data_IF_197321343751
#
_entry.id   IF_197321343751
#
_cell.length_a   1.000
_cell.length_b   1.000
_cell.length_c   1.000
_cell.angle_alpha   90.00
_cell.angle_beta   90.00
_cell.angle_gamma   90.00
#
_symmetry.space_group_name_H-M   'P 1'
#
loop_
_entity.id
_entity.type
_entity.pdbx_description
1 polymer ?
#
# COMPACT_ATOMS: atom_id res chain seq x y z
N UNK A 1 -38.49 44.67 42.06
CA UNK A 1 -38.65 43.47 41.53
C UNK A 1 -38.75 43.38 39.87
N UNK A 2 -37.78 43.33 39.20
CA UNK A 2 -37.64 43.28 38.22
C UNK A 2 -37.61 41.34 37.83
N UNK A 3 -38.51 40.06 37.14
CA UNK A 3 -38.20 39.65 37.03
C UNK A 3 -37.69 39.40 35.64
N UNK A 4 -36.13 38.66 35.30
CA UNK A 4 -35.57 38.88 34.02
C UNK A 4 -36.60 37.81 33.32
N UNK A 5 -36.12 37.83 32.00
CA UNK A 5 -36.79 37.12 30.70
C UNK A 5 -36.52 35.25 30.93
N UNK A 6 -37.44 34.84 31.10
CA UNK A 6 -37.00 33.33 31.22
C UNK A 6 -36.67 32.84 30.05
N UNK A 7 -35.97 31.65 29.99
CA UNK A 7 -35.52 31.40 28.65
C UNK A 7 -36.20 30.30 28.45
N UNK A 8 -36.41 30.57 26.83
CA UNK A 8 -37.56 29.70 26.47
C UNK A 8 -36.56 28.24 26.10
N UNK A 9 -37.63 27.00 26.12
CA UNK A 9 -37.54 25.79 25.71
C UNK A 9 -37.56 25.47 24.65
N UNK A 10 -37.82 26.50 23.46
CA UNK A 10 -37.54 25.83 21.91
C UNK A 10 -36.12 26.22 22.59
N UNK A 11 -35.09 27.11 22.85
CA UNK A 11 -33.46 27.72 22.32
C UNK A 11 -32.93 26.17 23.05
N UNK A 12 -33.68 25.62 24.34
CA UNK A 12 -33.05 24.29 24.73
C UNK A 12 -33.09 23.03 23.55
N UNK A 13 -33.87 22.72 22.68
CA UNK A 13 -34.04 21.65 21.96
C UNK A 13 -33.05 21.91 20.68
N UNK A 14 -33.10 23.05 20.31
CA UNK A 14 -32.33 23.37 18.93
C UNK A 14 -30.95 23.45 19.34
N UNK A 15 -30.32 23.71 20.56
CA UNK A 15 -28.84 23.81 21.00
C UNK A 15 -28.65 22.25 21.74
N UNK A 16 -29.98 21.35 22.27
CA UNK A 16 -29.30 20.00 22.26
C UNK A 16 -29.06 19.11 21.19
N UNK A 17 -29.79 19.15 20.01
CA UNK A 17 -29.62 18.82 18.79
C UNK A 17 -28.37 19.12 17.88
N UNK A 18 -27.91 20.12 17.99
CA UNK A 18 -26.84 20.92 17.77
C UNK A 18 -25.82 20.41 18.79
N UNK A 19 -25.92 19.71 19.85
CA UNK A 19 -24.96 19.55 20.22
C UNK A 19 -24.73 17.78 19.72
N UNK A 20 -25.67 17.49 19.92
CA UNK A 20 -25.73 16.05 19.45
C UNK A 20 -25.15 15.67 18.45
N UNK A 21 -25.66 16.96 17.17
CA UNK A 21 -25.01 16.74 15.71
C UNK A 21 -23.02 16.84 16.24
N UNK A 22 -22.55 18.29 16.55
CA UNK A 22 -21.56 18.23 17.43
C UNK A 22 -20.56 16.83 17.77
N UNK A 23 -21.13 16.60 18.96
CA UNK A 23 -20.88 14.84 19.60
C UNK A 23 -20.55 13.98 18.54
N UNK A 24 -21.67 13.90 17.38
CA UNK A 24 -21.46 12.53 16.64
C UNK A 24 -20.76 12.92 15.60
N UNK A 25 -20.35 14.03 14.80
CA UNK A 25 -19.00 14.67 14.37
C UNK A 25 -17.88 14.42 14.41
N UNK A 26 -17.98 14.83 16.08
CA UNK A 26 -16.44 14.84 16.80
C UNK A 26 -15.97 13.07 16.47
N UNK A 27 -17.08 12.26 17.16
CA UNK A 27 -16.90 10.57 17.30
C UNK A 27 -16.40 10.11 16.07
N UNK A 28 -17.40 10.43 14.98
CA UNK A 28 -17.09 10.24 13.75
C UNK A 28 -16.02 10.29 12.74
N UNK A 29 -15.48 11.79 13.20
CA UNK A 29 -13.78 11.80 13.35
C UNK A 29 -12.56 11.39 14.07
N UNK A 30 -12.68 11.19 15.00
CA UNK A 30 -11.83 10.19 16.06
C UNK A 30 -12.05 8.78 15.18
N UNK A 31 -13.30 8.25 14.72
CA UNK A 31 -13.35 6.81 14.34
C UNK A 31 -12.68 7.28 13.06
N UNK A 32 -12.09 8.25 12.25
CA UNK A 32 -11.30 7.94 10.45
C UNK A 32 -10.51 8.10 11.40
N UNK A 33 -9.66 8.89 12.20
CA UNK A 33 -8.09 8.98 12.61
C UNK A 33 -7.88 7.71 13.22
N UNK A 34 -8.35 7.11 13.76
CA UNK A 34 -7.94 5.67 14.60
C UNK A 34 -7.64 4.95 13.20
N UNK A 35 -8.58 4.92 12.31
CA UNK A 35 -8.15 3.94 10.99
C UNK A 35 -7.46 4.39 10.40
N UNK A 36 -7.17 5.76 10.17
CA UNK A 36 -5.95 6.09 9.53
C UNK A 36 -4.42 5.60 10.21
N UNK A 37 -4.36 5.73 11.42
CA UNK A 37 -3.38 5.54 12.34
C UNK A 37 -3.06 4.15 12.01
N UNK A 38 -3.97 2.99 12.29
CA UNK A 38 -4.23 1.59 12.15
C UNK A 38 -3.58 1.35 11.12
N UNK A 39 -3.57 1.74 9.56
CA UNK A 39 -2.85 2.01 8.23
C UNK A 39 -1.52 2.26 8.41
N UNK A 40 -1.75 3.11 8.80
CA UNK A 40 0.28 3.34 9.37
C UNK A 40 1.19 3.03 10.34
N UNK A 41 0.36 2.67 11.18
CA UNK A 41 1.02 1.50 12.12
C UNK A 41 1.45 0.19 11.93
N UNK A 42 0.70 -0.45 10.71
CA UNK A 42 0.53 -1.55 10.37
C UNK A 42 0.16 -2.57 11.89
N UNK A 43 -0.18 -2.01 12.80
CA UNK A 43 -0.81 -2.96 13.81
C UNK A 43 -1.67 -3.38 14.38
N UNK A 44 -1.86 -4.81 14.32
CA UNK A 44 -2.68 -5.87 14.17
C UNK A 44 -3.89 -5.62 15.30
N UNK A 45 -3.47 -5.28 16.89
CA UNK A 45 -4.20 -5.01 17.62
C UNK A 45 -5.20 -3.68 17.78
N UNK A 46 -4.95 -3.33 17.33
CA UNK A 46 -5.89 -2.20 17.40
C UNK A 46 -7.74 -2.81 16.77
N UNK A 47 -8.18 -3.46 18.23
CA UNK A 47 -9.79 -3.54 18.14
C UNK A 47 -10.30 -2.44 18.08
N UNK A 48 -11.45 -2.48 16.63
CA UNK A 48 -12.74 -1.92 16.57
C UNK A 48 -12.93 -0.30 16.90
N UNK A 49 -13.09 -0.53 18.51
CA UNK A 49 -13.90 -0.14 19.08
C UNK A 49 -12.97 1.23 20.19
N UNK A 50 -11.56 0.93 20.07
CA UNK A 50 -10.84 1.35 21.27
C UNK A 50 -10.03 3.06 20.39
N UNK A 51 -10.31 3.74 21.28
CA UNK A 51 -9.47 5.08 20.95
C UNK A 51 -7.68 4.78 20.70
N UNK A 52 -7.18 5.44 19.92
CA UNK A 52 -5.94 5.17 19.86
C UNK A 52 -5.24 5.54 21.51
N UNK A 53 -4.89 4.62 22.28
CA UNK A 53 -4.73 5.13 23.71
C UNK A 53 -3.17 5.78 23.44
N UNK A 54 -2.99 6.07 24.69
CA UNK A 54 -1.09 6.84 25.31
C UNK A 54 -0.42 6.08 24.73
N UNK A 55 -0.42 4.25 25.21
CA UNK A 55 0.35 3.41 25.02
C UNK A 55 0.77 3.23 23.67
N UNK A 56 -0.43 3.55 22.84
CA UNK A 56 -0.27 2.78 21.13
C UNK A 56 0.72 4.24 20.51
N UNK A 57 0.50 5.17 21.23
CA UNK A 57 1.22 6.15 20.55
C UNK A 57 2.57 6.62 21.46
N UNK A 58 2.70 5.54 22.43
CA UNK A 58 4.28 5.44 23.14
C UNK A 58 4.96 4.38 22.14
N UNK A 59 4.30 3.37 22.16
CA UNK A 59 3.92 2.46 21.07
C UNK A 59 5.07 2.29 19.68
N UNK A 60 4.33 3.43 18.79
CA UNK A 60 4.55 3.85 17.57
C UNK A 60 5.81 4.70 17.79
N UNK A 61 6.17 5.75 18.70
CA UNK A 61 7.14 6.14 18.79
C UNK A 61 8.40 5.69 19.16
N UNK A 62 8.01 4.46 20.32
CA UNK A 62 9.25 3.48 20.22
C UNK A 62 9.92 2.76 18.98
N UNK A 63 8.61 2.30 18.18
CA UNK A 63 8.78 1.93 17.07
C UNK A 63 9.66 2.66 16.17
N UNK A 64 9.21 3.61 15.68
CA UNK A 64 10.01 4.98 15.12
C UNK A 64 11.55 5.32 15.50
N UNK A 65 11.35 5.67 16.82
CA UNK A 65 12.81 5.47 16.89
C UNK A 65 13.45 4.58 16.83
N UNK A 66 13.39 3.14 16.74
CA UNK A 66 14.37 2.26 16.28
C UNK A 66 14.48 1.81 15.04
N UNK A 67 13.25 2.09 14.28
CA UNK A 67 13.34 2.35 12.66
C UNK A 67 14.05 3.05 11.94
N UNK A 68 13.87 4.50 12.46
CA UNK A 68 14.65 5.86 12.06
C UNK A 68 16.39 5.75 11.84
N UNK A 69 17.17 5.47 10.57
CA UNK A 69 18.23 5.77 10.86
C UNK A 69 18.90 7.56 11.36
N UNK A 70 19.81 7.11 12.93
CA UNK A 70 20.24 8.03 13.67
C UNK A 70 21.50 8.68 13.12
N UNK A 71 22.38 7.55 12.91
CA UNK A 71 23.62 7.71 12.36
C UNK A 71 23.58 6.34 11.19
N UNK A 72 24.63 7.08 10.12
CA UNK A 72 25.11 6.59 8.88
C UNK A 72 26.70 6.45 9.27
N UNK A 73 27.62 4.96 9.21
CA UNK A 73 28.62 4.58 8.21
C UNK A 73 29.21 5.34 6.74
N UNK A 74 29.65 6.23 6.60
CA UNK A 74 30.12 6.75 5.32
C UNK A 74 30.89 6.37 4.34
N UNK A 75 30.76 5.95 3.35
CA UNK A 75 32.33 5.45 2.59
C UNK A 75 33.65 5.73 2.75
N UNK A 76 33.97 6.19 3.37
CA UNK A 76 35.64 6.49 4.20
C UNK A 76 35.18 6.22 5.55
N UNK A 77 34.56 5.79 6.02
CA UNK A 77 34.48 5.40 7.87
C UNK A 77 34.44 6.71 8.96
N UNK A 78 34.00 7.32 8.27
CA UNK A 78 33.20 9.04 8.78
C UNK A 78 31.49 8.02 9.14
N UNK A 79 31.16 8.72 10.57
CA UNK A 79 29.81 8.51 11.06
C UNK A 79 28.81 10.06 11.37
N UNK A 80 28.23 10.02 10.01
CA UNK A 80 27.10 11.05 9.92
C UNK A 80 26.24 10.81 10.76
N UNK A 81 25.84 11.54 11.95
CA UNK A 81 23.98 11.73 12.11
C UNK A 81 23.29 13.26 11.49
N UNK A 82 24.17 13.91 10.34
CA UNK A 82 23.19 14.71 9.70
C UNK A 82 22.28 13.96 8.94
N UNK A 83 21.40 14.50 8.92
CA UNK A 83 19.86 14.01 8.10
C UNK A 83 19.93 14.53 6.78
N UNK A 84 20.63 15.23 6.05
CA UNK A 84 20.66 15.43 4.91
C UNK A 84 21.83 14.63 4.34
N UNK A 85 22.69 14.74 5.13
CA UNK A 85 24.13 13.79 4.48
C UNK A 85 23.51 12.49 4.68
N UNK A 86 22.60 11.78 5.67
CA UNK A 86 22.73 10.06 5.41
C UNK A 86 21.39 9.91 4.47
N UNK A 87 20.62 11.20 3.76
CA UNK A 87 20.07 10.89 2.62
C UNK A 87 20.43 10.76 1.76
N UNK A 88 21.59 11.51 1.25
CA UNK A 88 22.56 11.99 0.25
C UNK A 88 23.23 10.85 0.14
N UNK A 89 23.58 10.11 0.68
CA UNK A 89 24.20 9.03 1.05
C UNK A 89 23.66 7.37 0.43
N UNK A 90 22.68 7.26 1.39
CA UNK A 90 21.67 6.41 1.22
C UNK A 90 20.63 6.32 -0.77
N UNK A 91 21.12 7.84 -0.86
CA UNK A 91 20.30 7.90 -2.38
C UNK A 91 21.71 7.52 -3.27
N UNK A 92 22.53 7.66 -3.05
CA UNK A 92 24.13 7.91 -3.82
C UNK A 92 24.31 6.45 -4.01
N UNK A 93 24.31 5.49 -3.00
CA UNK A 93 24.46 4.09 -2.93
C UNK A 93 23.37 3.59 -3.45
N UNK A 94 22.12 3.71 -3.32
CA UNK A 94 21.16 2.78 -3.89
C UNK A 94 21.19 3.57 -5.61
N UNK A 95 21.63 4.54 -5.92
CA UNK A 95 21.53 5.04 -7.26
C UNK A 95 22.52 3.97 -7.94
N UNK A 96 23.37 3.78 -7.32
CA UNK A 96 24.85 3.12 -7.93
C UNK A 96 24.52 1.28 -7.88
N UNK A 97 23.73 1.17 -6.92
CA UNK A 97 23.28 -0.29 -6.71
C UNK A 97 22.54 -0.68 -7.80
N UNK A 98 21.57 0.20 -8.21
CA UNK A 98 20.68 -0.01 -9.10
C UNK A 98 20.32 0.50 -10.57
N UNK A 99 22.15 1.38 -11.19
CA UNK A 99 22.40 1.88 -11.88
C UNK A 99 23.04 0.45 -12.62
N UNK A 100 23.20 -0.10 -13.69
CA UNK A 100 23.77 -1.33 -14.45
C UNK A 100 25.02 -1.12 -14.40
N UNK A 101 25.90 -1.97 -13.78
CA UNK A 101 26.82 -2.00 -13.85
C UNK A 101 27.48 -2.46 -15.37
N UNK A 102 28.23 -1.89 -16.07
CA UNK A 102 28.34 -3.03 -17.38
C UNK A 102 28.57 -4.18 -17.50
N UNK A 103 28.12 -4.68 -18.08
CA UNK A 103 27.88 -6.54 -18.06
C UNK A 103 29.54 -6.94 -18.37
N UNK A 104 29.99 -7.74 -17.11
CA UNK A 104 31.13 -8.11 -17.52
C UNK A 104 30.77 -9.37 -17.90
N UNK A 105 31.30 -10.07 -18.70
CA UNK A 105 31.71 -11.23 -19.25
C UNK A 105 31.60 -12.62 -17.82
N UNK A 106 31.96 -12.43 -16.84
CA UNK A 106 31.35 -13.30 -15.93
C UNK A 106 30.23 -13.07 -15.11
N UNK A 107 29.37 -12.40 -15.51
CA UNK A 107 27.83 -12.07 -14.80
C UNK A 107 27.26 -13.11 -16.35
N UNK A 108 27.23 -12.69 -17.21
CA UNK A 108 26.97 -13.51 -18.21
C UNK A 108 26.82 -14.97 -18.36
N UNK A 109 27.83 -15.84 -17.90
CA UNK A 109 27.95 -17.00 -17.96
C UNK A 109 27.45 -17.79 -16.43
N UNK A 110 27.33 -16.57 -15.00
CA UNK A 110 26.58 -16.90 -14.33
C UNK A 110 25.32 -16.95 -14.32
N UNK A 111 24.42 -16.34 -14.98
CA UNK A 111 23.67 -15.70 -15.20
C UNK A 111 22.37 -17.13 -15.98
N UNK A 112 23.09 -17.22 -17.26
CA UNK A 112 23.50 -18.60 -17.86
C UNK A 112 23.31 -19.86 -17.14
N UNK A 113 24.13 -19.60 -16.47
CA UNK A 113 24.16 -21.12 -16.03
C UNK A 113 22.76 -21.26 -14.52
N UNK A 114 22.58 -19.95 -13.97
CA UNK A 114 21.52 -20.02 -13.17
C UNK A 114 20.30 -20.42 -14.05
N UNK A 115 19.67 -19.86 -15.02
CA UNK A 115 18.41 -19.59 -15.87
C UNK A 115 18.86 -21.53 -16.39
N UNK A 116 19.73 -21.95 -16.91
CA UNK A 116 20.23 -23.27 -17.10
C UNK A 116 19.91 -24.19 -16.29
N UNK A 117 20.05 -23.99 -14.76
CA UNK A 117 19.22 -24.88 -13.82
C UNK A 117 17.56 -24.91 -13.89
N UNK A 118 16.75 -24.11 -14.15
CA UNK A 118 15.71 -24.05 -14.08
C UNK A 118 15.28 -24.96 -14.99
N UNK A 119 14.10 -25.71 -14.53
CA UNK A 119 14.03 -26.54 -15.20
C UNK A 119 12.90 -25.96 -16.75
N UNK A 120 13.52 -26.49 -17.76
CA UNK A 120 13.04 -26.50 -19.26
C UNK A 120 11.45 -27.20 -19.04
N UNK A 121 10.12 -26.19 -18.85
CA UNK A 121 9.23 -26.55 -19.66
C UNK A 121 8.14 -26.11 -18.92
N UNK A 122 6.90 -26.09 -18.76
CA UNK A 122 5.61 -26.13 -18.67
C UNK A 122 4.98 -27.20 -19.25
N UNK A 123 4.55 -28.00 -19.06
CA UNK A 123 3.89 -29.51 -19.71
C UNK A 123 2.81 -28.41 -21.05
N UNK A 124 2.73 -28.86 -22.14
CA UNK A 124 1.94 -27.88 -23.07
C UNK A 124 0.32 -27.69 -22.57
N UNK A 125 -0.04 -28.55 -21.66
CA UNK A 125 -1.71 -28.34 -20.92
C UNK A 125 -1.26 -27.22 -19.82
N UNK A 126 -0.07 -27.21 -19.23
CA UNK A 126 -0.06 -25.80 -18.27
C UNK A 126 0.39 -24.73 -19.30
N UNK A 127 1.03 -24.50 -20.19
CA UNK A 127 1.27 -23.53 -21.08
C UNK A 127 -0.24 -22.91 -22.11
N UNK A 128 -0.95 -23.79 -21.99
CA UNK A 128 -2.16 -23.62 -22.45
C UNK A 128 -3.35 -23.12 -21.52
N UNK A 129 -3.56 -23.79 -20.19
CA UNK A 129 -4.19 -22.73 -19.21
C UNK A 129 -3.27 -21.61 -18.90
N UNK A 130 -2.06 -21.04 -18.77
CA UNK A 130 -1.43 -19.81 -18.33
C UNK A 130 -1.45 -19.07 -19.40
N UNK A 131 -1.74 -19.44 -20.62
CA UNK A 131 -1.76 -18.41 -21.92
C UNK A 131 -3.20 -18.03 -22.15
N UNK A 132 -3.99 -19.02 -21.74
CA UNK A 132 -5.97 -18.53 -21.43
C UNK A 132 -6.11 -17.19 -20.92
N UNK A 133 -6.89 -16.76 -21.54
CA UNK A 133 -7.69 -15.67 -21.71
C UNK A 133 -8.26 -15.98 -20.42
N UNK A 134 -8.60 -14.86 -19.03
CA UNK A 134 -9.16 -15.57 -17.75
C UNK A 134 -10.43 -15.22 -17.82
N UNK A 135 -11.59 -15.39 -17.41
CA UNK A 135 -12.79 -14.97 -18.15
C UNK A 135 -13.70 -14.05 -16.31
N UNK A 136 -14.20 -13.04 -17.27
CA UNK A 136 -14.86 -12.11 -16.65
C UNK A 136 -15.20 -12.51 -14.62
N UNK A 137 -15.80 -13.64 -14.64
CA UNK A 137 -15.88 -14.39 -13.29
C UNK A 137 -14.72 -14.67 -12.56
N UNK A 138 -14.15 -14.88 -13.21
CA UNK A 138 -12.73 -15.50 -12.36
C UNK A 138 -12.10 -14.30 -12.39
N UNK A 139 -11.65 -12.97 -12.96
CA UNK A 139 -11.00 -11.85 -12.40
C UNK A 139 -11.57 -11.51 -11.12
N UNK A 140 -12.95 -11.62 -10.85
CA UNK A 140 -13.66 -10.81 -9.95
C UNK A 140 -12.94 -11.79 -8.60
N UNK A 141 -13.72 -12.68 -8.65
CA UNK A 141 -13.24 -13.72 -7.74
C UNK A 141 -12.23 -13.56 -7.32
N UNK A 142 -11.04 -13.99 -8.13
CA UNK A 142 -9.47 -12.96 -7.83
C UNK A 142 -9.17 -11.85 -6.38
N UNK A 143 -9.98 -10.89 -7.54
CA UNK A 143 -10.20 -9.35 -7.14
C UNK A 143 -10.55 -9.64 -5.36
N UNK A 144 -11.72 -10.19 -5.36
CA UNK A 144 -12.30 -10.08 -3.74
C UNK A 144 -11.75 -11.38 -2.88
N UNK A 145 -10.89 -12.41 -3.51
CA UNK A 145 -10.17 -13.11 -3.15
C UNK A 145 -9.14 -12.51 -2.59
N UNK A 146 -8.36 -11.65 -2.83
CA UNK A 146 -6.85 -10.63 -2.54
C UNK A 146 -7.32 -10.50 -0.93
N UNK A 147 -6.71 -10.81 0.04
CA UNK A 147 -5.94 -10.40 0.82
C UNK A 147 -6.18 -8.57 1.23
N UNK A 148 -7.00 -8.41 1.98
CA UNK A 148 -7.10 -7.06 2.16
C UNK A 148 -5.94 -6.68 3.46
N UNK A 149 -5.67 -5.26 3.74
CA UNK A 149 -4.95 -4.32 4.27
C UNK A 149 -3.47 -4.32 3.70
N UNK A 150 -2.87 -4.50 2.38
CA UNK A 150 -2.38 -4.78 2.19
C UNK A 150 -1.71 -3.51 1.60
N UNK A 151 -0.13 -2.94 1.73
CA UNK A 151 0.05 -1.76 1.21
C UNK A 151 -0.10 -1.41 -0.49
N UNK A 152 -0.55 -0.28 -0.71
CA UNK A 152 -0.88 0.16 -1.88
C UNK A 152 0.36 -0.47 -2.93
N UNK A 153 -0.30 -0.54 -4.18
CA UNK A 153 0.67 -0.42 -5.54
C UNK A 153 1.38 1.03 -5.30
N UNK A 154 2.46 1.28 -6.48
CA UNK A 154 2.74 2.58 -7.31
C UNK A 154 1.98 3.72 -7.48
N UNK A 155 0.67 2.91 -7.86
CA UNK A 155 -0.22 3.79 -8.15
C UNK A 155 -1.36 4.32 -6.67
N UNK A 156 -0.92 4.10 -5.60
CA UNK A 156 -1.38 4.39 -4.09
C UNK A 156 -3.13 4.07 -3.83
N UNK A 157 -3.49 3.27 -4.71
CA UNK A 157 -4.50 2.52 -4.84
C UNK A 157 -4.69 1.04 -3.68
N UNK A 158 -5.20 0.90 -2.72
CA UNK A 158 -5.81 -0.34 -2.14
C UNK A 158 -6.57 -1.18 -2.27
N UNK A 159 -6.84 -2.36 -2.31
CA UNK A 159 -7.65 -3.25 -3.07
C UNK A 159 -9.37 -3.59 -2.44
N UNK A 160 -9.04 -3.11 -1.46
CA UNK A 160 -10.30 -2.50 -0.58
C UNK A 160 -11.08 -1.43 -1.49
N UNK A 161 -10.13 -0.32 -1.96
CA UNK A 161 -10.75 0.68 -2.87
C UNK A 161 -11.12 -0.36 -4.14
N UNK A 162 -10.19 -0.89 -4.73
CA UNK A 162 -11.00 -1.58 -6.17
C UNK A 162 -12.26 -2.49 -6.10
N UNK A 163 -12.44 -3.34 -4.62
CA UNK A 163 -13.87 -3.95 -4.29
C UNK A 163 -14.71 -3.13 -4.05
N UNK A 164 -14.64 -1.87 -3.34
CA UNK A 164 -15.74 -1.17 -2.62
C UNK A 164 -16.19 -0.20 -3.96
N UNK A 165 -15.42 0.41 -5.19
CA UNK A 165 -15.64 0.89 -6.20
C UNK A 165 -15.81 0.16 -7.40
N UNK A 166 -15.79 -1.28 -7.56
CA UNK A 166 -16.09 -2.34 -8.32
C UNK A 166 -17.19 -1.96 -9.11
N UNK A 167 -18.88 -1.75 -8.98
CA UNK A 167 -19.87 -1.33 -9.65
C UNK A 167 -19.28 -0.38 -10.92
N UNK A 168 -18.45 0.67 -10.78
CA UNK A 168 -18.13 1.57 -11.33
C UNK A 168 -16.99 1.56 -11.99
N UNK A 169 -15.90 0.67 -11.41
CA UNK A 169 -14.56 0.56 -11.97
C UNK A 169 -14.48 -0.79 -12.88
N UNK A 170 -15.46 -1.73 -12.24
CA UNK A 170 -14.89 -3.40 -12.54
C UNK A 170 -14.49 -3.75 -13.78
N UNK A 171 -15.83 -2.88 -15.07
CA UNK A 171 -16.02 -3.39 -16.19
C UNK A 171 -14.61 -2.84 -17.37
N UNK A 172 -14.03 -1.53 -16.69
CA UNK A 172 -12.62 -1.39 -17.04
C UNK A 172 -11.88 -1.92 -17.08
N UNK A 173 -11.54 -1.92 -15.66
CA UNK A 173 -10.38 -3.00 -15.08
C UNK A 173 -9.99 -4.23 -15.92
N UNK A 174 -11.66 -5.26 -16.39
CA UNK A 174 -11.11 -6.56 -17.14
C UNK A 174 -11.09 -5.81 -18.54
N UNK A 175 -11.86 -4.67 -18.82
CA UNK A 175 -11.09 -4.88 -20.34
C UNK A 175 -9.63 -4.50 -20.31
N UNK A 176 -9.16 -3.66 -19.13
CA UNK A 176 -7.90 -3.40 -19.04
C UNK A 176 -6.98 -4.60 -19.23
N UNK A 177 -7.16 -5.31 -18.10
CA UNK A 177 -6.71 -6.60 -18.02
C UNK A 177 -6.44 -7.31 -19.34
N UNK A 178 -7.71 -7.88 -19.91
CA UNK A 178 -7.89 -8.94 -21.21
C UNK A 178 -6.91 -7.70 -22.32
N UNK A 179 -7.28 -6.41 -22.07
CA UNK A 179 -6.20 -5.70 -23.52
C UNK A 179 -4.60 -6.46 -22.89
N UNK A 180 -3.86 -5.71 -21.61
CA UNK A 180 -2.48 -5.80 -21.32
C UNK A 180 -2.64 -7.56 -21.29
N UNK A 181 -2.98 -8.37 -21.41
CA UNK A 181 -2.69 -9.76 -21.67
C UNK A 181 -2.54 -10.06 -23.05
N UNK A 182 -3.66 -9.57 -23.69
CA UNK A 182 -3.38 -9.95 -25.09
C UNK A 182 -2.51 -9.21 -25.93
N UNK A 183 -1.96 -7.60 -25.50
CA UNK A 183 -1.06 -7.33 -25.47
C UNK A 183 0.81 -7.97 -25.56
N UNK A 184 0.76 -8.25 -23.90
CA UNK A 184 1.57 -8.99 -23.57
C UNK A 184 2.14 -10.33 -24.33
N UNK A 185 0.84 -10.73 -24.42
CA UNK A 185 0.88 -12.25 -24.97
C UNK A 185 1.96 -12.22 -26.59
N UNK A 186 1.33 -11.05 -27.51
CA UNK A 186 2.24 -10.27 -28.58
C UNK A 186 3.72 -10.28 -28.19
N UNK A 187 4.01 -9.44 -27.26
CA UNK A 187 5.17 -9.13 -26.97
C UNK A 187 6.49 -10.30 -26.60
N UNK A 188 5.66 -11.46 -25.65
CA UNK A 188 6.36 -12.39 -25.29
C UNK A 188 6.55 -13.35 -26.39
N UNK A 189 5.44 -13.31 -27.59
CA UNK A 189 5.90 -13.77 -28.81
C UNK A 189 7.07 -13.92 -29.75
N UNK A 190 7.26 -12.47 -29.34
CA UNK A 190 8.40 -11.90 -30.34
C UNK A 190 9.98 -11.64 -29.76
N UNK A 191 10.09 -12.09 -28.41
CA UNK A 191 11.20 -12.01 -27.47
C UNK A 191 11.89 -12.81 -27.01
N UNK A 192 11.00 -14.14 -27.09
CA UNK A 192 11.62 -15.41 -26.66
C UNK A 192 11.84 -16.78 -28.16
N UNK A 193 11.95 -15.84 -29.08
CA UNK A 193 11.85 -16.64 -30.44
C UNK A 193 13.48 -16.43 -30.97
N UNK A 194 14.55 -15.52 -30.26
CA UNK A 194 15.35 -14.71 -30.76
C UNK A 194 16.60 -15.22 -29.79
#
# INVERSE_FOLDING_TARGET
MEKGPGRTVCDTEEENEALARAEKKLKDRELLDARAWRVRSRERWLTEDEAPSKYFFAKLRSKWARESIRELDLSLGEVSADGDEILEEIHSYYQKLYTAEEESPEREGAQEEVIGLIQKGLLAEEVSRVSSIPGEQEIKEVIFGMKTNKAPGLDGLTIEVLQACWEFVGGDCIKMLLIMKKTCLSYLSHTVFC
#
